data_IF_571499068516
#
_entry.id   IF_571499068516
#
_cell.length_a   1.000
_cell.length_b   1.000
_cell.length_c   1.000
_cell.angle_alpha   90.00
_cell.angle_beta   90.00
_cell.angle_gamma   90.00
#
_symmetry.space_group_name_H-M   'P 1'
#
loop_
_entity.id
_entity.type
_entity.pdbx_description
1 polymer ?
#
# COMPACT_ATOMS: atom_id res chain seq x y z
N UNK A 1 -3.01 1.65 -33.85
CA UNK A 1 -3.57 0.29 -33.22
C UNK A 1 -2.39 0.34 -31.72
N UNK A 2 -2.61 0.24 -30.86
CA UNK A 2 -2.13 1.20 -29.99
C UNK A 2 -1.86 -0.19 -28.60
N UNK A 3 -0.20 -0.37 -28.20
CA UNK A 3 0.94 -1.76 -28.04
C UNK A 3 0.59 -1.05 -26.74
N UNK A 4 0.29 -1.66 -25.59
CA UNK A 4 0.04 -1.41 -24.47
C UNK A 4 0.58 -2.48 -23.55
N UNK A 5 1.20 -2.06 -22.35
CA UNK A 5 2.20 -2.85 -21.08
C UNK A 5 1.20 -3.37 -20.10
N UNK A 6 0.92 -4.78 -19.51
CA UNK A 6 0.40 -4.75 -18.68
C UNK A 6 1.09 -4.56 -17.28
N UNK A 7 0.80 -2.94 -17.06
CA UNK A 7 1.41 -2.30 -15.88
C UNK A 7 0.21 -1.55 -15.30
N UNK A 8 0.14 -1.39 -13.96
CA UNK A 8 -0.50 -0.38 -13.51
C UNK A 8 -1.19 0.70 -13.83
N UNK A 9 -0.33 1.30 -14.63
CA UNK A 9 -0.48 2.33 -15.65
C UNK A 9 -0.72 2.18 -17.14
N UNK A 10 0.02 1.11 -17.36
CA UNK A 10 -0.44 0.20 -18.69
C UNK A 10 -1.94 -0.10 -18.96
N UNK A 11 -2.27 -1.25 -18.27
CA UNK A 11 -3.93 -1.83 -17.88
C UNK A 11 -4.43 0.05 -17.96
N UNK A 12 -4.43 0.59 -16.77
CA UNK A 12 -5.11 2.05 -17.28
C UNK A 12 -5.17 2.46 -18.29
N UNK A 13 -4.48 2.80 -19.05
CA UNK A 13 -3.73 3.42 -20.15
C UNK A 13 -4.67 2.50 -21.23
N UNK A 14 -4.66 1.38 -21.68
CA UNK A 14 -5.93 0.28 -22.00
C UNK A 14 -6.98 0.71 -21.99
N UNK A 15 -7.37 0.70 -21.00
CA UNK A 15 -9.19 0.82 -20.36
C UNK A 15 -9.13 2.21 -20.94
N UNK A 16 -8.30 3.62 -20.35
CA UNK A 16 -8.81 4.97 -20.83
C UNK A 16 -8.66 4.96 -22.60
N UNK A 17 -7.97 3.99 -23.37
CA UNK A 17 -7.94 4.13 -24.65
C UNK A 17 -9.03 3.46 -25.04
N UNK A 18 -9.42 2.96 -24.79
CA UNK A 18 -10.89 1.18 -25.37
C UNK A 18 -11.89 2.34 -24.50
N UNK A 19 -12.17 2.98 -23.97
CA UNK A 19 -13.16 3.94 -23.50
C UNK A 19 -13.74 4.82 -24.47
N UNK A 20 -12.36 5.17 -24.94
CA UNK A 20 -12.75 6.72 -25.80
C UNK A 20 -12.34 5.49 -27.38
N UNK A 21 -13.16 4.61 -27.83
CA UNK A 21 -13.16 3.85 -28.70
C UNK A 21 -11.88 3.31 -30.07
N UNK A 22 -10.85 3.07 -28.91
CA UNK A 22 -9.46 2.61 -29.55
C UNK A 22 -9.48 1.38 -29.22
N UNK A 23 -8.74 0.66 -30.82
CA UNK A 23 -8.90 -0.50 -30.27
C UNK A 23 -7.22 -0.77 -29.94
N UNK A 24 -7.19 -1.41 -28.74
CA UNK A 24 -6.00 -1.13 -28.29
C UNK A 24 -5.14 -2.89 -27.95
N UNK A 25 -4.05 -3.15 -28.22
CA UNK A 25 -3.57 -4.65 -28.22
C UNK A 25 -2.56 -4.96 -26.93
N UNK A 26 -2.81 -5.78 -26.04
CA UNK A 26 -2.03 -5.86 -24.28
C UNK A 26 -0.98 -6.77 -24.57
N UNK A 27 0.38 -6.48 -24.18
CA UNK A 27 1.46 -7.74 -24.35
C UNK A 27 1.66 -7.89 -23.02
N UNK A 28 1.82 -8.98 -22.06
CA UNK A 28 2.62 -9.25 -21.02
C UNK A 28 3.35 -10.52 -21.76
N UNK A 29 4.23 -10.59 -20.85
CA UNK A 29 5.21 -11.50 -20.76
C UNK A 29 4.82 -12.95 -20.12
N UNK A 30 4.19 -12.93 -18.98
CA UNK A 30 3.62 -13.26 -18.00
C UNK A 30 1.89 -14.14 -18.93
N UNK A 31 1.55 -15.35 -18.53
CA UNK A 31 -0.16 -15.44 -18.62
C UNK A 31 -0.79 -14.97 -17.51
N UNK A 32 -0.86 -13.59 -16.77
CA UNK A 32 -1.92 -13.40 -15.83
C UNK A 32 -3.27 -13.41 -16.25
N UNK A 33 -3.37 -13.78 -17.70
CA UNK A 33 -4.95 -14.45 -17.90
C UNK A 33 -5.09 -16.05 -17.13
N UNK A 34 -4.15 -17.20 -17.27
CA UNK A 34 -4.12 -17.81 -16.59
C UNK A 34 -4.18 -18.15 -15.58
N UNK A 35 -3.42 -17.14 -14.44
CA UNK A 35 -3.17 -17.58 -13.20
C UNK A 35 -3.94 -16.33 -12.34
N UNK A 36 -4.68 -14.88 -13.15
CA UNK A 36 -5.10 -13.96 -12.52
C UNK A 36 -4.39 -12.92 -11.44
N UNK A 37 -3.08 -12.97 -11.57
CA UNK A 37 -1.95 -12.30 -10.93
C UNK A 37 -1.60 -12.44 -9.45
N UNK A 38 -2.16 -13.89 -9.40
CA UNK A 38 -2.08 -14.49 -7.87
C UNK A 38 -0.33 -14.99 -7.65
N UNK A 39 0.37 -14.96 -6.47
CA UNK A 39 2.39 -15.08 -6.30
C UNK A 39 1.84 -16.40 -6.45
N UNK A 40 2.14 -17.00 -7.41
CA UNK A 40 3.22 -18.57 -7.45
C UNK A 40 4.13 -18.92 -7.00
N UNK A 41 4.54 -20.24 -6.74
CA UNK A 41 5.47 -20.87 -5.87
C UNK A 41 6.35 -21.38 -6.59
N UNK A 42 6.04 -21.35 -7.93
CA UNK A 42 7.05 -22.13 -8.95
C UNK A 42 7.82 -20.82 -10.02
N UNK A 43 6.94 -19.77 -10.05
CA UNK A 43 7.26 -18.79 -10.77
C UNK A 43 8.58 -17.70 -10.46
N UNK A 44 9.77 -17.93 -10.84
CA UNK A 44 11.20 -17.52 -10.20
C UNK A 44 11.07 -15.79 -10.24
N UNK A 45 10.23 -15.41 -10.95
CA UNK A 45 10.41 -13.42 -11.45
C UNK A 45 8.78 -13.32 -11.78
N UNK A 46 8.27 -12.34 -10.85
CA UNK A 46 6.87 -11.97 -11.39
C UNK A 46 6.59 -10.44 -10.67
N UNK A 47 5.76 -9.83 -11.86
CA UNK A 47 5.50 -8.17 -11.95
C UNK A 47 5.66 -7.49 -10.13
N UNK A 48 5.86 -6.79 -9.61
CA UNK A 48 5.95 -6.09 -8.39
C UNK A 48 4.55 -5.63 -7.90
N UNK A 49 3.86 -5.58 -8.39
CA UNK A 49 2.39 -5.58 -8.01
C UNK A 49 1.40 -7.10 -7.66
N UNK A 50 2.19 -7.93 -8.21
CA UNK A 50 1.84 -9.96 -7.69
C UNK A 50 1.73 -9.72 -6.29
N UNK A 51 1.12 -9.29 -5.39
CA UNK A 51 0.61 -9.46 -4.01
C UNK A 51 -0.33 -9.15 -3.57
N UNK A 52 -1.16 -10.10 -2.41
CA UNK A 52 -2.31 -10.02 -2.36
C UNK A 52 -2.71 -8.69 -1.90
N UNK A 53 -2.01 -7.34 -1.21
CA UNK A 53 -2.95 -6.14 -1.35
C UNK A 53 -1.62 -5.22 -0.89
N UNK A 54 -2.04 -4.03 -1.65
CA UNK A 54 -1.18 -2.77 -1.27
C UNK A 54 -1.90 -1.42 -0.11
N UNK A 55 -0.84 -1.23 0.34
CA UNK A 55 -1.30 0.32 1.10
C UNK A 55 -2.58 1.00 0.33
N UNK A 56 -3.42 1.32 0.39
CA UNK A 56 -3.96 2.71 0.16
C UNK A 56 -3.61 3.46 0.86
N UNK A 57 -3.90 5.12 0.48
CA UNK A 57 -3.34 6.01 1.50
C UNK A 57 -4.01 7.37 0.90
N UNK A 58 -4.61 8.37 1.37
CA UNK A 58 -4.68 9.85 1.27
C UNK A 58 -3.83 11.17 2.08
N UNK A 59 -3.66 10.54 3.37
CA UNK A 59 -2.75 11.16 3.65
C UNK A 59 -1.05 11.39 3.16
N UNK A 60 -0.97 12.29 2.26
CA UNK A 60 0.60 12.49 1.68
C UNK A 60 1.48 13.52 1.98
N UNK A 61 0.60 14.56 3.72
CA UNK A 61 1.23 15.50 3.92
C UNK A 61 1.51 17.04 2.92
N UNK A 62 2.91 17.36 2.59
CA UNK A 62 2.89 18.67 2.08
C UNK A 62 3.01 18.06 0.35
N UNK A 63 2.71 16.83 -0.18
CA UNK A 63 2.74 16.73 -1.22
C UNK A 63 0.97 16.59 -1.87
N UNK A 64 0.74 18.05 -1.57
CA UNK A 64 -0.90 18.19 -2.42
C UNK A 64 -1.44 17.65 -2.92
N UNK A 65 -0.95 16.87 -4.34
CA UNK A 65 -1.42 16.87 -5.72
C UNK A 65 -1.48 15.52 -5.57
N UNK A 66 -1.10 14.77 -5.03
CA UNK A 66 -1.05 13.26 -4.43
C UNK A 66 -2.08 13.31 -3.51
N UNK A 67 -2.01 13.76 -2.47
CA UNK A 67 -3.31 13.53 -2.03
C UNK A 67 -4.68 13.65 -2.46
N UNK A 68 -4.70 15.02 -3.69
CA UNK A 68 -6.24 15.51 -4.23
C UNK A 68 -6.21 13.70 -5.60
N UNK A 69 -5.10 13.43 -5.99
CA UNK A 69 -5.40 12.13 -6.83
C UNK A 69 -5.35 11.15 -6.08
N UNK A 70 -5.35 11.16 -4.83
CA UNK A 70 -5.22 9.73 -4.00
C UNK A 70 -7.10 9.66 -3.72
N UNK A 71 -7.61 10.73 -3.53
CA UNK A 71 -9.22 10.85 -2.92
C UNK A 71 -9.93 11.01 -4.25
N UNK A 72 -9.46 11.42 -5.20
CA UNK A 72 -10.12 11.37 -6.93
C UNK A 72 -10.00 9.63 -6.94
N UNK A 73 -8.70 8.81 -6.70
CA UNK A 73 -9.20 7.09 -6.93
C UNK A 73 -9.84 6.54 -6.39
N UNK A 74 -9.34 7.21 -4.70
CA UNK A 74 -10.58 6.53 -3.63
C UNK A 74 -12.39 6.61 -3.92
N UNK A 75 -12.67 7.69 -4.60
CA UNK A 75 -13.86 7.32 -5.46
C UNK A 75 -14.08 6.53 -6.07
N UNK A 76 -13.20 6.58 -7.08
CA UNK A 76 -13.14 5.44 -8.21
C UNK A 76 -13.25 3.85 -8.05
N UNK A 77 -12.43 3.52 -6.60
CA UNK A 77 -12.33 2.62 -6.43
C UNK A 77 -13.73 2.39 -5.34
N UNK A 78 -14.30 2.99 -4.69
CA UNK A 78 -15.65 2.67 -4.42
C UNK A 78 -16.62 2.79 -5.24
N UNK A 79 -16.59 2.81 -6.61
CA UNK A 79 -17.80 3.00 -7.42
C UNK A 79 -17.59 1.84 -8.28
N UNK A 80 -16.17 1.24 -8.06
CA UNK A 80 -15.76 -0.14 -8.75
C UNK A 80 -16.44 -1.13 -7.69
N UNK A 81 -15.96 -0.93 -6.46
CA UNK A 81 -16.74 -1.49 -5.29
C UNK A 81 -18.18 -2.26 -5.74
N UNK A 82 -19.20 -0.85 -5.71
CA UNK A 82 -20.51 -0.68 -6.00
C UNK A 82 -20.95 -1.90 -6.91
N UNK A 83 -20.03 -1.51 -8.42
CA UNK A 83 -20.65 -1.96 -9.80
C UNK A 83 -20.15 -3.46 -9.56
N UNK A 84 -19.14 -3.97 -8.65
CA UNK A 84 -18.87 -5.34 -8.63
C UNK A 84 -20.04 -5.84 -8.22
N UNK A 85 -19.97 -5.46 -6.98
CA UNK A 85 -21.51 -5.90 -6.02
C UNK A 85 -23.07 -6.12 -6.90
N UNK A 86 -22.74 -5.38 -7.49
CA UNK A 86 -24.53 -5.58 -8.45
C UNK A 86 -24.07 -6.13 -9.63
N UNK A 87 -23.06 -6.29 -10.59
CA UNK A 87 -23.02 -7.36 -11.17
C UNK A 87 -22.49 -8.81 -11.36
N UNK A 88 -21.95 -8.76 -10.19
CA UNK A 88 -21.23 -9.98 -9.70
C UNK A 88 -21.71 -10.06 -8.12
N UNK A 89 -22.75 -10.28 -7.53
CA UNK A 89 -23.60 -10.51 -6.30
C UNK A 89 -22.27 -11.96 -5.39
N UNK A 90 -21.95 -11.46 -4.56
CA UNK A 90 -21.37 -12.55 -3.75
C UNK A 90 -22.21 -13.92 -3.20
N UNK A 91 -21.74 -15.11 -3.17
CA UNK A 91 -22.45 -16.28 -3.05
C UNK A 91 -23.21 -15.68 -1.31
N UNK A 92 -24.78 -16.08 -1.08
CA UNK A 92 -24.91 -15.94 0.34
C UNK A 92 -24.23 -16.29 1.42
N UNK A 93 -23.30 -17.24 1.08
CA UNK A 93 -22.60 -18.20 2.66
C UNK A 93 -20.97 -17.69 2.28
N UNK A 94 -20.83 -16.03 1.21
CA UNK A 94 -19.42 -15.86 1.43
C UNK A 94 -19.06 -14.97 3.06
N UNK A 95 -18.05 -15.52 3.34
CA UNK A 95 -17.03 -15.11 5.01
C UNK A 95 -16.22 -13.54 4.23
N UNK A 96 -16.12 -13.24 3.37
CA UNK A 96 -15.63 -12.06 2.87
C UNK A 96 -15.78 -11.28 1.67
N UNK A 97 -15.88 -9.79 1.77
CA UNK A 97 -16.41 -9.47 0.71
C UNK A 97 -15.30 -9.52 -0.67
N UNK A 98 -16.15 -9.12 -1.54
CA UNK A 98 -15.40 -9.15 -2.82
C UNK A 98 -14.68 -8.19 -3.31
N UNK A 99 -14.42 -6.90 -2.27
CA UNK A 99 -14.49 -5.37 -2.55
C UNK A 99 -12.73 -5.39 -2.90
N UNK A 100 -12.42 -4.41 -4.00
CA UNK A 100 -10.84 -4.27 -4.36
C UNK A 100 -10.67 -3.28 -3.49
N UNK A 101 -11.28 -2.62 -2.85
CA UNK A 101 -10.68 -1.52 -2.15
C UNK A 101 -11.18 -2.25 -0.42
N UNK A 102 -10.52 -2.02 0.40
CA UNK A 102 -11.11 -2.22 1.66
C UNK A 102 -10.83 -0.85 2.74
N UNK A 103 -11.81 -0.12 3.21
CA UNK A 103 -11.68 1.19 4.22
C UNK A 103 -11.69 0.57 5.21
N UNK A 104 -10.23 -0.17 5.46
CA UNK A 104 -9.96 -0.29 6.86
C UNK A 104 -8.86 0.90 7.44
N UNK A 105 -8.87 1.95 7.38
CA UNK A 105 -7.99 3.33 7.82
C UNK A 105 -6.53 2.79 7.71
N UNK A 106 -5.74 3.48 7.74
CA UNK A 106 -4.14 3.58 8.17
C UNK A 106 -3.90 4.08 9.38
N UNK A 107 -3.21 3.48 9.98
CA UNK A 107 -2.25 4.42 11.21
C UNK A 107 -0.76 4.43 11.32
N UNK A 108 -0.57 5.43 11.79
CA UNK A 108 0.92 5.59 11.26
C UNK A 108 1.29 5.58 12.45
N UNK A 109 1.99 5.23 13.33
CA UNK A 109 3.03 5.42 14.38
C UNK A 109 4.45 5.96 14.29
N UNK A 110 4.44 7.06 15.06
CA UNK A 110 5.57 7.97 15.27
C UNK A 110 6.82 7.21 15.93
N UNK A 111 8.10 7.42 15.81
CA UNK A 111 9.32 6.95 16.40
C UNK A 111 9.60 7.15 17.58
N UNK A 112 8.52 8.35 18.40
CA UNK A 112 8.72 8.52 19.61
C UNK A 112 6.80 9.32 20.33
N UNK A 113 6.80 9.29 21.35
CA UNK A 113 5.87 9.26 22.29
C UNK A 113 5.18 10.91 21.14
N UNK A 114 5.34 11.70 20.28
CA UNK A 114 4.88 13.34 20.16
C UNK A 114 4.83 12.75 18.78
N UNK A 115 3.83 13.95 17.91
CA UNK A 115 3.82 14.17 16.57
C UNK A 115 4.77 14.99 16.08
N UNK A 116 5.91 14.06 15.30
CA UNK A 116 6.72 14.84 14.67
C UNK A 116 6.32 16.29 13.33
N UNK A 117 7.01 16.99 13.47
CA UNK A 117 6.96 17.89 12.17
C UNK A 117 6.35 18.05 11.09
N UNK A 118 6.67 16.34 10.10
CA UNK A 118 5.66 16.16 9.07
C UNK A 118 4.47 15.85 9.52
N UNK A 119 3.94 15.28 10.74
CA UNK A 119 2.87 14.60 10.73
C UNK A 119 1.84 16.00 11.14
N UNK A 120 2.62 16.79 11.88
CA UNK A 120 2.08 17.89 12.45
C UNK A 120 1.38 18.78 11.34
N UNK A 121 2.47 19.09 9.80
CA UNK A 121 2.03 19.36 8.57
C UNK A 121 0.78 18.54 7.75
N UNK A 122 0.49 17.60 8.22
CA UNK A 122 -0.01 16.27 7.41
C UNK A 122 -1.08 16.54 8.09
N UNK A 123 -1.72 16.60 9.47
CA UNK A 123 -2.83 17.20 10.14
C UNK A 123 -3.21 18.80 9.64
N UNK A 124 -2.20 19.46 9.50
CA UNK A 124 -2.72 21.05 8.77
C UNK A 124 -2.76 21.20 7.26
N UNK A 125 -2.84 20.04 7.07
CA UNK A 125 -2.82 19.79 5.41
C UNK A 125 -4.12 19.51 4.73
N UNK A 126 -4.73 18.45 5.83
CA UNK A 126 -5.91 17.62 6.13
C UNK A 126 -7.05 18.83 6.64
N UNK A 127 -6.81 19.55 7.81
CA UNK A 127 -7.57 20.74 8.15
C UNK A 127 -7.41 21.56 6.87
N UNK A 128 -6.71 22.40 6.31
CA UNK A 128 -7.00 22.93 5.38
C UNK A 128 -7.70 22.32 4.06
N UNK A 129 -7.67 21.18 3.96
CA UNK A 129 -8.44 20.39 2.65
C UNK A 129 -10.45 19.57 3.49
N UNK A 130 -10.93 20.70 4.77
CA UNK A 130 -11.87 20.66 5.14
C UNK A 130 -11.80 18.84 5.55
N UNK A 131 -10.76 18.50 5.47
CA UNK A 131 -10.76 16.49 6.13
C UNK A 131 -10.14 16.01 7.53
N UNK A 132 -9.59 17.01 8.43
CA UNK A 132 -9.68 17.13 9.54
C UNK A 132 -10.15 15.61 10.72
N UNK A 133 -11.95 15.41 10.49
CA UNK A 133 -12.30 14.94 11.27
C UNK A 133 -12.26 13.58 11.02
N UNK A 134 -11.64 13.29 9.99
CA UNK A 134 -11.12 11.91 9.41
C UNK A 134 -9.66 11.46 10.09
N UNK A 135 -9.25 12.50 10.26
CA UNK A 135 -7.58 11.69 11.23
C UNK A 135 -7.96 11.88 12.82
N UNK A 136 -7.28 10.70 13.64
CA UNK A 136 -7.55 10.62 15.12
C UNK A 136 -6.07 10.25 15.06
N UNK A 137 -5.82 11.44 16.00
CA UNK A 137 -4.29 11.61 16.99
C UNK A 137 -4.82 10.40 18.44
N UNK A 138 -4.01 9.59 18.82
CA UNK A 138 -4.16 8.45 20.07
C UNK A 138 -4.26 9.11 21.04
N UNK A 139 -3.15 10.24 21.48
CA UNK A 139 -3.01 11.09 22.29
C UNK A 139 -4.20 12.41 22.72
N UNK A 140 -4.96 12.42 21.78
CA UNK A 140 -5.94 13.52 22.13
C UNK A 140 -7.34 13.30 22.00
N UNK A 141 -8.02 13.21 23.50
CA UNK A 141 -9.45 12.90 24.06
C UNK A 141 -10.19 12.90 22.85
N UNK A 142 -10.65 14.14 22.40
CA UNK A 142 -11.67 14.30 21.72
C UNK A 142 -11.51 13.77 20.23
N UNK A 143 -10.62 13.42 19.71
CA UNK A 143 -10.18 12.56 19.17
C UNK A 143 -10.53 10.84 18.94
N UNK A 144 -10.06 10.48 20.00
CA UNK A 144 -10.65 9.36 20.85
C UNK A 144 -12.20 8.42 20.68
N UNK A 145 -13.01 9.72 21.66
CA UNK A 145 -14.13 10.35 21.64
C UNK A 145 -15.01 9.84 20.45
N UNK A 146 -14.76 10.84 19.29
CA UNK A 146 -14.98 10.95 17.83
C UNK A 146 -14.63 9.35 16.99
N UNK A 147 -13.59 8.61 17.16
CA UNK A 147 -13.36 7.42 16.93
C UNK A 147 -13.94 6.10 17.37
N UNK A 148 -14.32 6.07 18.73
CA UNK A 148 -15.25 5.22 18.84
C UNK A 148 -16.37 5.79 18.58
N UNK A 149 -16.96 6.96 18.77
CA UNK A 149 -18.28 7.18 17.97
C UNK A 149 -18.53 6.96 16.63
N UNK A 150 -17.37 6.70 16.03
CA UNK A 150 -17.71 6.45 14.42
C UNK A 150 -17.05 5.22 14.12
N UNK A 151 -16.94 4.17 15.05
CA UNK A 151 -16.54 2.55 14.46
C UNK A 151 -14.77 2.42 14.27
N UNK A 152 -13.63 3.60 14.65
CA UNK A 152 -12.86 3.64 14.42
C UNK A 152 -11.76 2.90 15.59
N UNK A 153 -12.42 3.70 17.12
CA UNK A 153 -11.74 2.83 18.19
C UNK A 153 -10.67 1.64 18.80
N UNK A 154 -11.50 0.78 18.03
CA UNK A 154 -10.55 -0.69 18.12
C UNK A 154 -9.33 -0.67 16.63
N UNK A 155 -9.39 0.78 15.98
CA UNK A 155 -7.87 0.85 14.78
C UNK A 155 -7.42 1.93 15.47
N UNK A 156 -7.35 2.30 16.40
CA UNK A 156 -6.62 3.87 17.05
C UNK A 156 -5.74 2.80 17.93
N UNK A 157 -4.64 1.91 17.39
CA UNK A 157 -4.09 1.12 18.40
C UNK A 157 -2.94 2.06 19.06
N UNK A 158 -2.52 1.27 20.71
CA UNK A 158 -1.66 2.63 21.03
C UNK A 158 -0.68 1.45 21.50
N UNK A 159 0.49 1.95 21.67
CA UNK A 159 2.21 0.88 21.84
C UNK A 159 2.52 1.52 22.98
N UNK A 160 3.08 0.67 23.44
CA UNK A 160 3.96 1.55 25.02
C UNK A 160 5.29 1.63 24.28
N UNK A 161 6.34 2.28 24.98
CA UNK A 161 8.12 2.35 24.41
C UNK A 161 8.62 1.76 25.42
N UNK A 162 9.35 0.30 25.31
CA UNK A 162 9.73 -0.62 25.71
C UNK A 162 11.17 0.23 26.91
N UNK A 163 11.81 1.22 27.02
CA UNK A 163 13.18 1.61 27.53
C UNK A 163 12.92 2.86 27.79
N UNK A 164 11.24 3.44 28.27
CA UNK A 164 11.19 4.96 28.95
C UNK A 164 10.87 4.61 30.93
N UNK A 165 11.91 5.41 30.69
CA UNK A 165 11.61 6.07 32.69
C UNK A 165 10.24 6.35 33.09
N UNK A 166 9.24 6.67 32.13
CA UNK A 166 8.25 7.23 32.30
C UNK A 166 7.49 6.00 31.16
N UNK A 167 6.14 5.85 32.05
CA UNK A 167 5.59 4.65 30.61
C UNK A 167 4.69 5.51 29.57
N UNK A 168 5.58 5.99 28.64
CA UNK A 168 5.30 6.29 27.61
C UNK A 168 5.02 5.19 26.60
N UNK A 169 3.90 6.11 25.61
CA UNK A 169 3.17 5.45 24.33
C UNK A 169 4.19 5.89 23.36
N UNK A 170 4.05 5.18 22.23
CA UNK A 170 4.55 6.10 20.98
C UNK A 170 2.96 6.71 19.97
N UNK A 171 3.09 7.94 19.81
CA UNK A 171 2.08 8.88 19.05
C UNK A 171 1.92 8.17 18.43
N UNK A 172 0.69 7.92 18.06
CA UNK A 172 -0.29 7.91 16.08
C UNK A 172 -1.09 8.30 15.98
N UNK A 173 -1.39 8.42 14.67
CA UNK A 173 -2.37 9.28 13.78
C UNK A 173 -3.20 8.28 12.92
N UNK A 174 -4.17 7.76 13.49
CA UNK A 174 -5.05 7.05 11.93
C UNK A 174 -5.89 8.05 11.25
N UNK A 175 -5.66 7.35 9.82
CA UNK A 175 -6.45 8.15 9.24
C UNK A 175 -7.69 7.41 8.20
N UNK A 176 -8.94 7.54 8.27
CA UNK A 176 -9.77 6.71 7.94
C UNK A 176 -10.05 6.57 6.32
N UNK A 177 -9.70 7.95 5.18
CA UNK A 177 -9.31 7.87 4.37
C UNK A 177 -8.80 6.79 3.32
N UNK A 178 -7.85 5.94 4.51
CA UNK A 178 -6.62 5.14 3.65
C UNK A 178 -7.52 3.48 3.96
N UNK A 179 -6.43 2.75 3.75
CA UNK A 179 -6.73 1.02 3.73
C UNK A 179 -6.23 0.23 2.71
N UNK A 180 -6.73 -0.55 2.34
CA UNK A 180 -5.96 -1.65 1.43
C UNK A 180 -6.35 -1.88 0.24
N UNK A 181 -5.97 -2.28 -0.97
CA UNK A 181 -6.21 -2.32 -3.00
C UNK A 181 -5.40 -3.81 -2.41
N UNK A 182 -6.89 -4.96 -3.02
CA UNK A 182 -6.12 -6.31 -3.05
C UNK A 182 -5.77 -6.41 -4.88
N UNK A 183 -4.90 -6.55 -4.61
CA UNK A 183 -3.58 -6.31 -5.97
C UNK A 183 -3.33 -7.71 -6.86
N UNK A 184 -3.65 -8.75 -6.65
CA UNK A 184 -3.85 -9.51 -7.43
C UNK A 184 -4.77 -9.72 -8.67
N UNK A 185 -5.05 -8.51 -8.93
CA UNK A 185 -6.11 -7.76 -9.97
C UNK A 185 -5.82 -6.75 -10.62
N UNK A 186 -4.26 -6.63 -10.32
CA UNK A 186 -3.87 -4.85 -10.66
C UNK A 186 -2.15 -5.24 -11.31
N UNK A 187 -1.81 -5.24 -12.34
CA UNK A 187 0.00 -5.23 -12.45
C UNK A 187 0.60 -4.29 -12.51
N UNK A 188 1.84 -3.67 -12.60
CA UNK A 188 3.01 -4.38 -13.04
C UNK A 188 4.27 -4.11 -12.97
N UNK A 189 5.39 -3.99 -13.08
CA UNK A 189 6.91 -2.69 -13.07
C UNK A 189 8.01 -3.31 -13.94
N UNK A 190 7.98 -3.71 -15.45
CA UNK A 190 9.24 -4.02 -15.69
C UNK A 190 9.32 -3.39 -16.98
N UNK A 191 9.69 -1.70 -16.68
CA UNK A 191 8.98 -1.06 -18.17
C UNK A 191 10.77 -0.77 -18.84
N UNK A 192 12.35 -1.04 -17.57
CA UNK A 192 13.57 -0.70 -18.12
C UNK A 192 13.71 -1.38 -19.43
N UNK A 193 13.50 -2.74 -19.35
CA UNK A 193 14.37 -3.87 -20.45
C UNK A 193 14.16 -3.77 -21.69
N UNK A 194 12.67 -2.75 -22.12
CA UNK A 194 12.38 -2.61 -23.03
C UNK A 194 12.52 -1.80 -23.73
N UNK A 195 12.70 -0.72 -23.17
CA UNK A 195 13.14 0.92 -23.56
C UNK A 195 14.29 0.83 -22.53
N UNK A 196 16.06 0.67 -23.42
CA UNK A 196 17.04 1.13 -22.71
C UNK A 196 17.08 2.52 -22.37
N UNK A 197 16.61 3.48 -22.92
CA UNK A 197 16.07 4.44 -22.47
C UNK A 197 15.53 5.46 -21.59
N UNK A 198 14.72 4.24 -20.94
CA UNK A 198 14.53 5.13 -19.29
C UNK A 198 15.08 4.16 -17.98
N UNK A 199 16.57 3.45 -18.52
CA UNK A 199 17.27 3.42 -17.05
C UNK A 199 17.91 4.09 -16.56
N UNK A 200 17.78 6.13 -17.32
CA UNK A 200 18.31 7.20 -16.74
C UNK A 200 16.93 7.78 -15.65
N UNK A 201 16.08 6.85 -15.56
CA UNK A 201 14.78 7.70 -15.04
C UNK A 201 14.26 6.96 -14.23
N UNK A 202 14.53 5.51 -14.21
CA UNK A 202 13.80 4.51 -12.86
C UNK A 202 15.22 3.64 -12.62
N UNK A 203 14.74 3.44 -11.09
CA UNK A 203 15.75 2.35 -10.50
C UNK A 203 15.34 1.30 -10.41
N UNK A 204 15.43 -0.12 -10.41
CA UNK A 204 14.47 -1.00 -9.77
C UNK A 204 15.31 -1.68 -8.32
N UNK A 205 14.40 -1.51 -7.38
CA UNK A 205 14.56 -1.70 -6.18
C UNK A 205 13.36 -3.20 -5.19
N UNK A 206 14.29 -4.41 -5.02
CA UNK A 206 14.00 -4.61 -3.91
C UNK A 206 13.53 -4.03 -2.60
N UNK A 207 11.81 -5.18 -2.30
CA UNK A 207 12.10 -4.95 -0.76
C UNK A 207 11.32 -6.49 0.01
N UNK A 208 11.77 -6.19 1.32
CA UNK A 208 11.67 -7.76 1.89
C UNK A 208 10.08 -7.53 2.53
N UNK A 209 9.56 -8.86 2.30
CA UNK A 209 7.74 -8.92 3.06
C UNK A 209 8.02 -10.62 3.75
N UNK A 210 7.21 -10.65 4.75
CA UNK A 210 7.38 -11.72 5.59
C UNK A 210 5.25 -11.53 5.78
N UNK A 211 5.14 -12.98 5.73
CA UNK A 211 3.47 -13.72 5.71
C UNK A 211 3.52 -14.44 6.63
N UNK A 212 2.62 -14.32 7.89
CA UNK A 212 2.13 -14.87 8.68
C UNK A 212 0.47 -15.44 8.17
N UNK A 213 0.75 -17.05 8.65
CA UNK A 213 -1.03 -17.34 8.59
C UNK A 213 -1.67 -17.78 9.92
N UNK A 214 -2.75 -17.15 10.37
CA UNK A 214 -3.77 -17.30 11.42
C UNK A 214 -4.47 -18.65 11.25
N UNK A 215 -4.40 -19.38 11.95
CA UNK A 215 -5.55 -20.69 11.61
C UNK A 215 -6.98 -20.12 12.09
N UNK A 216 -7.76 -20.32 11.16
CA UNK A 216 -9.17 -19.89 11.66
C UNK A 216 -9.74 -20.83 12.24
N UNK A 217 -9.52 -21.31 13.80
CA UNK A 217 -9.89 -21.96 15.12
C UNK A 217 -8.99 -21.04 16.37
N UNK A 218 -7.88 -20.33 15.58
CA UNK A 218 -7.97 -19.07 16.73
C UNK A 218 -9.07 -18.09 16.46
N UNK A 219 -9.94 -18.20 16.66
CA UNK A 219 -10.61 -16.84 16.75
C UNK A 219 -10.51 -15.48 17.04
N UNK A 220 -9.65 -15.34 18.43
CA UNK A 220 -8.56 -14.38 18.76
C UNK A 220 -7.46 -13.85 18.07
N UNK A 221 -7.06 -14.30 17.52
CA UNK A 221 -6.01 -13.42 16.43
C UNK A 221 -6.73 -13.47 15.29
N UNK A 222 -7.93 -14.44 14.55
CA UNK A 222 -8.97 -14.07 13.62
C UNK A 222 -9.01 -12.76 13.55
N UNK A 223 -9.94 -12.64 14.91
CA UNK A 223 -10.83 -11.18 14.80
C UNK A 223 -10.02 -10.07 15.27
N UNK A 224 -8.72 -10.37 15.83
CA UNK A 224 -8.25 -9.20 16.38
C UNK A 224 -7.36 -8.43 14.93
N UNK A 225 -6.98 -9.17 13.92
CA UNK A 225 -6.19 -9.39 12.65
C UNK A 225 -7.02 -8.85 11.45
N UNK A 226 -8.20 -8.87 11.77
CA UNK A 226 -9.46 -8.70 10.60
C UNK A 226 -9.30 -7.33 9.82
N UNK A 227 -10.24 -6.77 9.41
CA UNK A 227 -10.14 -5.49 8.45
C UNK A 227 -11.13 -4.60 9.59
N UNK A 228 -11.81 -5.35 10.05
CA UNK A 228 -12.77 -4.90 10.80
C UNK A 228 -12.23 -4.50 12.28
N UNK A 229 -11.29 -4.95 12.72
CA UNK A 229 -10.89 -4.46 13.98
C UNK A 229 -9.16 -4.00 13.90
N UNK A 230 -8.61 -4.00 12.65
CA UNK A 230 -6.64 -4.16 12.35
C UNK A 230 -6.71 -3.01 11.35
N UNK A 231 -6.25 -1.35 11.31
CA UNK A 231 -6.48 -1.06 10.20
C UNK A 231 -4.72 -1.78 9.40
N UNK A 232 -4.52 -0.82 8.64
CA UNK A 232 -3.13 -0.69 7.87
C UNK A 232 -2.16 -0.27 8.73
N UNK A 233 -1.15 -0.84 8.97
CA UNK A 233 -0.15 -0.47 9.82
C UNK A 233 1.35 -0.02 9.10
N UNK A 234 1.72 1.53 9.74
CA UNK A 234 3.02 2.18 9.42
C UNK A 234 3.46 2.50 10.33
N UNK A 235 4.86 2.04 11.07
CA UNK A 235 5.80 2.36 12.11
C UNK A 235 6.73 2.68 11.46
N UNK A 236 7.05 3.78 11.82
CA UNK A 236 8.85 4.27 12.01
C UNK A 236 9.38 4.07 13.36
N UNK A 237 9.81 3.25 13.42
CA UNK A 237 10.72 2.44 14.87
C UNK A 237 11.65 3.52 15.44
N UNK A 238 12.76 4.05 13.89
CA UNK A 238 13.57 4.87 14.39
C UNK A 238 12.89 6.15 13.64
N UNK A 239 13.97 7.55 13.25
CA UNK A 239 14.32 8.57 13.14
C UNK A 239 14.83 8.47 11.70
N UNK A 240 15.08 8.59 10.46
CA UNK A 240 15.75 8.62 9.29
C UNK A 240 17.15 8.84 9.55
N UNK A 241 17.98 8.36 8.75
CA UNK A 241 19.67 8.83 8.93
C UNK A 241 19.68 9.93 8.72
N UNK A 242 20.94 10.17 8.58
CA UNK A 242 21.76 11.79 8.10
C UNK A 242 21.28 12.00 6.52
N UNK A 243 21.15 11.11 5.90
CA UNK A 243 21.12 10.85 4.30
C UNK A 243 19.36 10.72 4.15
N UNK A 244 18.30 10.83 4.97
CA UNK A 244 17.03 11.05 5.13
C UNK A 244 16.75 9.42 4.58
N UNK A 245 17.36 8.09 4.86
CA UNK A 245 16.90 6.89 4.15
C UNK A 245 15.96 6.68 5.94
N UNK A 246 14.49 5.82 5.31
CA UNK A 246 14.09 5.15 6.45
C UNK A 246 14.89 4.11 6.80
N UNK A 247 15.05 4.09 8.34
CA UNK A 247 15.90 2.75 9.00
C UNK A 247 14.42 2.30 10.33
N UNK A 248 14.45 0.93 10.19
CA UNK A 248 13.83 0.79 11.00
C UNK A 248 12.43 0.31 10.42
N UNK A 249 11.68 1.18 9.68
CA UNK A 249 10.31 1.41 9.36
C UNK A 249 9.56 0.02 9.06
N UNK A 250 8.82 -0.29 9.59
CA UNK A 250 7.68 -1.55 9.05
C UNK A 250 6.29 -1.08 8.35
N UNK A 251 6.10 -1.52 7.91
CA UNK A 251 4.47 -2.05 7.68
C UNK A 251 3.87 -3.51 7.58
N UNK A 252 2.23 -2.95 8.37
CA UNK A 252 1.46 -4.54 8.56
C UNK A 252 0.07 -4.03 7.90
N UNK A 253 -0.59 -5.00 7.01
CA UNK A 253 -1.83 -5.26 6.90
C UNK A 253 -2.61 -6.19 7.93
N UNK A 254 -4.17 -5.83 7.91
CA UNK A 254 -5.14 -6.95 8.10
C UNK A 254 -5.20 -8.06 7.52
N UNK A 255 -5.13 -9.42 8.37
CA UNK A 255 -5.40 -10.37 7.56
C UNK A 255 -6.23 -10.67 6.02
N UNK A 256 -5.90 -11.49 5.28
CA UNK A 256 -6.80 -11.68 4.28
C UNK A 256 -7.37 -12.54 4.90
N UNK A 257 -9.13 -12.66 3.86
CA UNK A 257 -10.04 -13.88 4.21
C UNK A 257 -9.42 -15.73 4.64
N UNK A 258 -8.28 -15.38 3.87
CA UNK A 258 -7.20 -16.72 4.09
C UNK A 258 -6.33 -16.75 5.39
N UNK A 259 -6.88 -15.73 6.32
CA UNK A 259 -5.79 -15.67 7.62
C UNK A 259 -4.26 -15.18 7.40
N UNK A 260 -4.08 -14.67 6.34
CA UNK A 260 -2.97 -14.22 5.86
C UNK A 260 -2.84 -12.69 6.04
N UNK A 261 -1.08 -12.41 7.26
CA UNK A 261 -1.23 -11.23 7.70
C UNK A 261 0.38 -11.15 6.86
N UNK A 262 0.24 -9.97 5.99
CA UNK A 262 1.84 -9.68 5.37
C UNK A 262 2.07 -8.42 6.50
N UNK A 263 3.25 -8.59 6.51
CA UNK A 263 4.04 -7.48 7.49
C UNK A 263 5.72 -7.54 6.05
N UNK A 264 6.16 -6.04 5.99
CA UNK A 264 7.03 -5.59 4.83
C UNK A 264 7.87 -4.45 5.85
N UNK A 265 8.96 -4.55 5.40
CA UNK A 265 10.68 -4.01 6.04
C UNK A 265 10.56 -3.07 5.11
N UNK A 266 10.55 -1.76 5.54
CA UNK A 266 10.86 -0.46 4.68
C UNK A 266 12.17 0.38 5.18
N UNK A 267 13.04 -0.31 4.63
CA UNK A 267 14.57 0.50 5.10
C UNK A 267 15.36 -0.11 4.18
N UNK A 268 16.28 -0.97 4.34
CA UNK A 268 17.39 -1.50 3.35
C UNK A 268 17.03 -1.93 1.68
N UNK A 269 16.97 -1.51 0.99
CA UNK A 269 16.37 -1.94 -0.37
C UNK A 269 17.73 -2.38 -1.29
N UNK A 270 17.20 -3.37 -2.00
CA UNK A 270 18.23 -4.40 -2.64
C UNK A 270 18.00 -3.94 -4.25
N UNK A 271 19.50 -3.85 -4.89
CA UNK A 271 19.20 -3.38 -6.03
C UNK A 271 20.16 -4.81 -6.92
N UNK A 272 19.49 -5.02 -8.04
CA UNK A 272 20.51 -6.42 -8.38
C UNK A 272 21.61 -5.64 -9.83
N UNK A 273 22.32 -5.03 -9.40
CA UNK A 273 23.29 -4.46 -10.29
C UNK A 273 24.51 -5.57 -11.26
N UNK A 274 24.48 -5.75 -12.35
CA UNK A 274 25.21 -6.43 -13.18
C UNK A 274 26.28 -5.66 -14.47
N UNK A 275 27.61 -6.12 -14.75
CA UNK A 275 28.42 -5.48 -15.05
C UNK A 275 27.69 -5.28 -16.52
N UNK A 276 28.20 -3.78 -16.93
CA UNK A 276 27.85 -3.06 -18.19
C UNK A 276 28.19 -4.20 -19.45
N UNK A 277 27.05 -4.44 -20.44
CA UNK A 277 27.66 -5.21 -21.85
C UNK A 277 28.67 -3.84 -22.07
N UNK A 278 29.31 -4.53 -23.41
CA UNK A 278 30.16 -3.51 -24.08
C UNK A 278 29.19 -2.59 -24.74
N UNK A 279 29.58 -1.28 -24.98
CA UNK A 279 28.84 -0.41 -25.84
C UNK A 279 27.48 -0.24 -25.19
N UNK A 280 27.26 -0.22 -23.72
CA UNK A 280 26.33 0.64 -22.53
C UNK A 280 26.34 1.87 -23.01
N UNK A 281 25.22 2.94 -23.36
CA UNK A 281 25.16 4.29 -23.08
C UNK A 281 25.82 4.50 -21.86
N UNK A 282 25.55 3.99 -20.90
CA UNK A 282 25.95 4.68 -19.11
C UNK A 282 26.02 3.67 -18.25
N UNK A 283 26.76 3.47 -17.52
CA UNK A 283 27.15 3.12 -16.07
C UNK A 283 26.74 3.44 -14.99
N UNK A 284 26.62 2.78 -14.02
CA UNK A 284 26.54 3.11 -12.46
C UNK A 284 27.70 2.95 -12.23
N UNK A 285 28.97 3.41 -12.24
CA UNK A 285 30.41 2.55 -11.84
C UNK A 285 30.53 0.83 -12.59
N UNK A 286 30.31 1.59 -14.02
CA UNK A 286 30.77 -0.10 -14.50
C UNK A 286 29.59 -1.04 -14.12
N UNK A 287 28.49 -0.66 -13.19
CA UNK A 287 27.44 -1.38 -13.07
C UNK A 287 25.92 -0.69 -14.07
N UNK A 288 25.20 -2.25 -14.32
CA UNK A 288 23.58 -1.49 -15.00
C UNK A 288 22.28 -2.26 -14.35
N UNK A 289 21.64 -2.10 -14.74
CA UNK A 289 20.38 -2.67 -13.96
C UNK A 289 19.95 -3.27 -15.11
N UNK A 290 18.92 -4.64 -14.42
CA UNK A 290 18.10 -4.96 -15.30
C UNK A 290 16.56 -4.94 -14.68
#
# INVERSE_FOLDING_TARGET
MDEVRPGIFGLSLALALKERGHKVTVFDQHKYDENGYQPDRHDAIQAASVDANKIFRASYGTKLHYQRLALESRDAWRSLNETLKHEYPPPADADATRDLFVECGMLRVQPTGALGALEKETLANMERAGLRDTQFVESNAADRERAASRGWGAKLLRFEIPEGSEHGTYEAVLDSLAGLTKCSQASGSFSTQLLPELSYHLESSGGSIATFKIDRTDKFLWDKYSPEQFPVLTWKSAPRDGNGKDTGSVYAFPRTSDGLVKIGYRGIKFTNFQPAPSGTPFTQGDQWQL
#
